data_IF_252673785268
#
_entry.id   IF_252673785268
#
_cell.length_a   1.000
_cell.length_b   1.000
_cell.length_c   1.000
_cell.angle_alpha   90.00
_cell.angle_beta   90.00
_cell.angle_gamma   90.00
#
_symmetry.space_group_name_H-M   'P 1'
#
loop_
_entity.id
_entity.type
_entity.pdbx_description
1 polymer ?
#
# COMPACT_ATOMS: atom_id res chain seq x y z
N UNK A 1 4.03 -11.88 -0.96
CA UNK A 1 3.50 -11.19 0.22
C UNK A 1 3.15 -12.50 0.93
N UNK A 2 3.91 -13.09 2.04
CA UNK A 2 3.20 -14.05 2.56
C UNK A 2 3.10 -14.14 3.70
N UNK A 3 2.85 -12.99 4.73
CA UNK A 3 2.93 -12.59 6.11
C UNK A 3 1.73 -12.00 6.31
N UNK A 4 0.94 -11.65 7.26
CA UNK A 4 -0.31 -11.15 8.18
C UNK A 4 0.58 -9.88 8.33
N UNK A 5 1.57 -9.76 8.83
CA UNK A 5 2.36 -8.51 9.66
C UNK A 5 2.91 -8.23 8.59
N UNK A 6 3.65 -8.73 7.15
CA UNK A 6 3.83 -7.38 6.33
C UNK A 6 2.86 -7.06 5.69
N UNK A 7 1.80 -7.45 5.19
CA UNK A 7 0.53 -6.33 5.06
C UNK A 7 -0.65 -5.70 5.44
N UNK A 8 -0.14 -5.89 7.27
CA UNK A 8 -0.43 -5.46 7.97
C UNK A 8 0.78 -3.43 8.23
N UNK A 9 1.82 -3.97 7.79
CA UNK A 9 3.00 -3.21 7.79
C UNK A 9 2.46 -2.44 6.43
N UNK A 10 2.57 -2.19 5.59
CA UNK A 10 2.00 -1.96 4.36
C UNK A 10 1.21 -1.25 4.12
N UNK A 11 -0.12 -1.76 4.96
CA UNK A 11 -1.40 -0.94 5.27
C UNK A 11 -1.40 -0.08 6.02
N UNK A 12 -0.38 0.19 6.46
CA UNK A 12 -0.14 1.01 8.06
C UNK A 12 0.11 2.35 7.58
N UNK A 13 1.28 1.86 6.48
CA UNK A 13 2.49 2.87 5.48
C UNK A 13 1.46 3.21 4.85
N UNK A 14 0.35 2.73 3.70
CA UNK A 14 -0.54 3.84 2.97
C UNK A 14 -1.52 4.60 3.45
N UNK A 15 -2.07 4.33 4.67
CA UNK A 15 -3.31 4.65 5.13
C UNK A 15 -2.29 6.20 6.43
N UNK A 16 -0.76 6.27 5.89
CA UNK A 16 -0.47 7.67 7.14
C UNK A 16 -0.30 8.44 5.92
N UNK A 17 -0.73 7.99 3.82
CA UNK A 17 -0.15 9.14 3.08
C UNK A 17 -1.93 10.17 3.34
N UNK A 18 -1.77 11.29 3.16
CA UNK A 18 -3.04 12.37 3.61
C UNK A 18 -4.06 11.98 2.99
N UNK A 19 -5.26 11.65 3.52
CA UNK A 19 -6.46 11.57 2.14
C UNK A 19 -6.61 10.00 1.92
N UNK A 20 -5.35 9.65 1.58
CA UNK A 20 -5.59 7.87 1.16
C UNK A 20 -5.97 6.90 2.03
N UNK A 21 -6.87 5.84 1.12
CA UNK A 21 -7.57 4.74 2.16
C UNK A 21 -6.93 3.57 1.49
N UNK A 22 -6.26 2.44 2.23
CA UNK A 22 -5.80 1.08 1.58
C UNK A 22 -6.57 0.17 2.30
N UNK A 23 -6.63 -1.05 1.82
CA UNK A 23 -6.60 -2.32 2.24
C UNK A 23 -5.62 -3.21 1.54
N UNK A 24 -4.78 -4.07 2.65
CA UNK A 24 -4.02 -5.38 1.68
C UNK A 24 -4.61 -6.82 2.16
N UNK A 25 -4.55 -7.28 1.37
CA UNK A 25 -4.95 -8.80 1.49
C UNK A 25 -4.03 -9.21 1.26
N UNK A 26 -3.00 -10.45 2.06
CA UNK A 26 -1.64 -11.08 2.30
C UNK A 26 -2.14 -12.38 1.85
N UNK A 27 -3.26 -13.11 1.49
CA UNK A 27 -3.32 -13.80 0.94
C UNK A 27 -3.68 -14.05 -1.09
N UNK A 28 -4.07 -12.63 -1.33
CA UNK A 28 -3.90 -12.30 -2.63
C UNK A 28 -3.28 -11.75 -3.27
N UNK A 29 -1.99 -11.43 -2.32
CA UNK A 29 -0.47 -10.29 -2.28
C UNK A 29 -1.52 -9.19 -3.53
N UNK A 30 -2.49 -8.58 -2.98
CA UNK A 30 -3.41 -7.28 -3.39
C UNK A 30 -3.42 -6.52 -2.48
N UNK A 31 -2.97 -5.11 -2.87
CA UNK A 31 -3.53 -3.93 -2.12
C UNK A 31 -4.64 -3.07 -2.67
N UNK A 32 -5.79 -2.91 -1.98
CA UNK A 32 -6.77 -2.18 -2.63
C UNK A 32 -6.51 -0.60 -2.06
N UNK A 33 -6.21 0.81 -2.93
CA UNK A 33 -6.14 1.84 -2.66
C UNK A 33 -6.74 2.81 -3.50
N UNK A 34 -7.34 3.95 -2.22
CA UNK A 34 -8.16 4.88 -2.71
C UNK A 34 -7.16 6.01 -2.81
N UNK A 35 -6.87 6.81 -3.92
CA UNK A 35 -6.18 8.32 -3.75
C UNK A 35 -6.46 9.31 -3.83
N UNK A 36 -6.36 10.17 -3.32
CA UNK A 36 -7.34 11.70 -3.54
C UNK A 36 -6.66 12.31 -4.33
N UNK A 37 -7.38 13.21 -4.99
CA UNK A 37 -6.65 14.06 -6.01
C UNK A 37 -5.33 14.73 -5.21
N UNK A 38 -4.61 14.56 -6.65
CA UNK A 38 -3.36 15.31 -6.30
C UNK A 38 -2.12 14.11 -5.40
N UNK A 39 -2.92 12.44 -4.98
CA UNK A 39 -1.75 11.66 -4.80
C UNK A 39 -1.80 10.80 -6.45
N UNK A 40 -0.54 10.39 -6.68
CA UNK A 40 -0.54 9.61 -7.35
C UNK A 40 -0.28 8.14 -7.38
N UNK A 41 -0.38 7.33 -8.11
CA UNK A 41 0.05 5.79 -8.36
C UNK A 41 1.19 5.66 -7.92
N UNK A 42 2.27 6.49 -8.68
CA UNK A 42 3.88 5.91 -8.35
C UNK A 42 3.89 6.46 -6.64
N UNK A 43 3.28 7.57 -5.90
CA UNK A 43 3.42 7.54 -4.53
C UNK A 43 2.68 6.60 -4.18
N UNK A 44 1.77 6.22 -3.89
CA UNK A 44 1.26 4.44 -3.48
C UNK A 44 2.77 3.63 -3.64
N UNK A 45 3.08 3.12 -4.90
CA UNK A 45 4.23 2.19 -5.39
C UNK A 45 5.52 2.94 -4.45
N UNK A 46 5.87 3.69 -4.45
CA UNK A 46 6.99 4.35 -3.48
C UNK A 46 6.79 3.86 -2.31
N UNK A 47 5.77 4.59 -1.81
CA UNK A 47 5.00 3.78 -0.24
C UNK A 47 5.49 2.71 0.21
N UNK A 48 5.13 1.64 -0.74
CA UNK A 48 5.15 0.32 -0.73
C UNK A 48 6.59 0.16 -0.36
N UNK A 49 7.29 0.47 -1.84
CA UNK A 49 8.71 0.25 -1.80
C UNK A 49 9.40 0.74 -0.61
N UNK A 50 9.05 1.61 -0.09
CA UNK A 50 10.19 1.90 1.18
C UNK A 50 9.41 1.34 2.92
N UNK A 51 8.68 0.41 2.37
CA UNK A 51 8.39 -0.75 3.45
C UNK A 51 9.75 -2.07 3.20
N UNK A 52 9.81 -1.92 1.66
CA UNK A 52 11.10 -3.35 1.46
C UNK A 52 9.83 -4.38 0.34
N UNK A 53 9.30 -3.76 -0.48
CA UNK A 53 8.29 -4.45 -1.42
C UNK A 53 8.00 -3.87 -2.56
N UNK A 54 8.22 -4.68 -3.64
CA UNK A 54 7.53 -4.20 -4.69
C UNK A 54 6.24 -3.85 -5.20
N UNK A 55 6.03 -3.31 -6.01
CA UNK A 55 4.08 -3.30 -5.98
C UNK A 55 4.10 -2.61 -7.67
N UNK A 56 3.15 -2.98 -8.53
CA UNK A 56 2.83 -3.21 -10.08
C UNK A 56 1.21 -3.21 -10.12
N UNK A 57 0.77 -2.10 -10.66
CA UNK A 57 -0.53 -1.86 -10.90
C UNK A 57 -1.24 -2.53 -12.20
#
# INVERSE_FOLDING_TARGET
MTCASCAARIEKKLNRMPGVEASVNYATEKAHVLLPAGTTVDDAVATVAATGYSARV
#
